data_IF_357575308976
#
_entry.id   IF_357575308976
#
_cell.length_a   1.000
_cell.length_b   1.000
_cell.length_c   1.000
_cell.angle_alpha   90.00
_cell.angle_beta   90.00
_cell.angle_gamma   90.00
#
_symmetry.space_group_name_H-M   'P 1'
#
loop_
_entity.id
_entity.type
_entity.pdbx_description
1 polymer ?
#
# COMPACT_ATOMS: atom_id res chain seq x y z
N UNK A 1 -56.53 68.44 -47.97
CA UNK A 1 -56.75 69.35 -46.75
C UNK A 1 -56.70 68.17 -45.15
N UNK A 2 -55.33 68.79 -44.92
CA UNK A 2 -55.15 68.90 -43.31
C UNK A 2 -56.42 67.57 -42.61
N UNK A 3 -55.31 66.76 -41.40
CA UNK A 3 -55.03 67.27 -40.51
C UNK A 3 -54.39 65.74 -39.52
N UNK A 4 -53.54 66.31 -38.95
CA UNK A 4 -52.82 66.01 -37.64
C UNK A 4 -53.41 64.88 -37.27
N UNK A 5 -51.95 64.02 -36.29
CA UNK A 5 -51.59 63.72 -35.56
C UNK A 5 -51.95 63.62 -34.38
N UNK A 6 -51.95 62.63 -33.28
CA UNK A 6 -50.93 62.34 -32.37
C UNK A 6 -50.23 61.14 -31.45
N UNK A 7 -49.39 61.97 -31.27
CA UNK A 7 -48.28 60.45 -31.03
C UNK A 7 -48.65 59.71 -29.99
N UNK A 8 -48.74 58.82 -29.71
CA UNK A 8 -48.94 57.95 -28.09
C UNK A 8 -46.96 57.60 -27.67
N UNK A 9 -46.79 57.88 -26.28
CA UNK A 9 -45.92 57.57 -25.98
C UNK A 9 -45.79 55.85 -25.58
N UNK A 10 -45.24 54.80 -26.18
CA UNK A 10 -44.68 53.68 -25.33
C UNK A 10 -43.93 53.50 -24.46
N UNK A 11 -44.26 53.52 -23.27
CA UNK A 11 -43.18 53.01 -22.18
C UNK A 11 -42.49 51.28 -22.29
N UNK A 12 -41.31 51.71 -22.58
CA UNK A 12 -40.40 50.27 -22.54
C UNK A 12 -40.57 49.63 -21.18
N UNK A 13 -41.11 49.18 -21.04
CA UNK A 13 -40.33 48.05 -19.50
C UNK A 13 -39.50 46.85 -20.18
N UNK A 14 -38.34 47.42 -19.11
CA UNK A 14 -36.88 46.73 -19.15
C UNK A 14 -37.29 45.83 -18.13
N UNK A 15 -37.02 44.40 -18.74
CA UNK A 15 -37.16 43.16 -18.02
C UNK A 15 -35.54 43.21 -17.50
N UNK A 16 -35.33 43.15 -16.23
CA UNK A 16 -34.04 42.76 -15.40
C UNK A 16 -34.19 41.54 -15.39
N UNK A 17 -33.87 40.54 -15.90
CA UNK A 17 -33.19 38.89 -16.42
C UNK A 17 -31.93 38.82 -15.29
N UNK A 18 -32.21 38.60 -13.96
CA UNK A 18 -31.21 37.89 -13.20
C UNK A 18 -30.37 36.66 -13.29
N UNK A 19 -29.55 36.31 -14.07
CA UNK A 19 -29.04 35.09 -14.20
C UNK A 19 -28.07 34.91 -12.61
N UNK A 20 -28.60 34.02 -12.61
CA UNK A 20 -28.31 33.56 -11.33
C UNK A 20 -27.21 32.18 -11.30
N UNK A 21 -25.84 32.25 -11.86
CA UNK A 21 -24.85 31.77 -12.24
C UNK A 21 -24.43 30.87 -10.98
N UNK A 22 -25.00 29.71 -10.99
CA UNK A 22 -24.42 28.49 -9.92
C UNK A 22 -23.50 27.40 -10.41
N UNK A 23 -22.61 28.84 -9.46
CA UNK A 23 -20.86 28.16 -9.57
C UNK A 23 -21.11 26.84 -8.53
N UNK A 24 -21.08 25.45 -9.71
CA UNK A 24 -20.44 24.46 -9.18
C UNK A 24 -19.12 24.46 -8.91
N UNK A 25 -18.66 24.61 -7.66
CA UNK A 25 -17.58 24.17 -6.85
C UNK A 25 -17.45 22.54 -7.24
N UNK A 26 -16.43 22.08 -8.23
CA UNK A 26 -15.43 20.52 -8.18
C UNK A 26 -14.68 20.78 -7.01
N UNK A 27 -14.92 20.44 -5.82
CA UNK A 27 -13.97 19.92 -4.58
C UNK A 27 -13.26 18.77 -5.69
N UNK A 28 -12.20 18.50 -6.24
CA UNK A 28 -11.08 18.13 -6.35
C UNK A 28 -10.69 17.77 -4.95
N UNK A 29 -10.66 16.66 -4.37
CA UNK A 29 -10.22 15.93 -2.81
C UNK A 29 -9.09 15.36 -3.23
N UNK A 30 -7.93 16.13 -2.95
CA UNK A 30 -6.99 15.86 -2.99
C UNK A 30 -6.61 14.85 -1.98
N UNK A 31 -6.29 13.39 -2.50
CA UNK A 31 -5.88 11.75 -1.85
C UNK A 31 -4.99 12.35 -1.08
N UNK A 32 -4.79 12.77 -0.07
CA UNK A 32 -3.39 13.04 0.97
C UNK A 32 -3.08 11.74 1.09
N UNK A 33 -1.24 11.56 0.49
CA UNK A 33 -1.07 10.68 0.73
C UNK A 33 -1.08 9.86 2.35
N UNK A 34 -1.29 8.79 2.69
CA UNK A 34 -1.27 8.75 4.30
C UNK A 34 0.16 8.58 5.04
N UNK A 35 0.69 9.78 5.63
CA UNK A 35 1.79 9.79 6.29
C UNK A 35 1.82 9.28 7.65
N UNK A 36 0.79 7.71 7.72
CA UNK A 36 1.16 7.18 9.01
C UNK A 36 1.20 5.30 8.46
N UNK A 37 1.71 5.10 9.67
CA UNK A 37 1.86 3.42 9.71
C UNK A 37 0.27 2.89 9.16
N UNK A 38 0.35 1.76 8.82
CA UNK A 38 -1.00 1.34 8.28
C UNK A 38 -0.54 0.16 9.14
N UNK A 39 -2.44 -0.02 9.46
CA UNK A 39 -2.25 -0.99 11.09
C UNK A 39 -3.58 -1.88 10.61
N UNK A 40 -4.15 -1.77 9.61
CA UNK A 40 -5.54 -2.33 9.57
C UNK A 40 -5.70 -3.37 8.00
N UNK A 41 -4.36 -3.62 8.12
CA UNK A 41 -4.37 -4.68 6.85
C UNK A 41 -4.90 -6.43 7.51
N UNK A 42 -5.18 -7.15 6.00
CA UNK A 42 -5.82 -7.74 6.51
C UNK A 42 -4.46 -8.85 6.81
N UNK A 43 -5.07 -9.97 7.84
CA UNK A 43 -4.38 -11.11 8.61
C UNK A 43 -3.84 -12.51 8.31
N UNK A 44 -2.85 -13.35 8.02
CA UNK A 44 -2.88 -14.54 7.62
C UNK A 44 -1.68 -15.34 8.99
N UNK A 45 -2.11 -16.23 9.28
CA UNK A 45 -1.27 -17.37 9.85
C UNK A 45 -0.66 -17.81 9.06
N UNK A 46 0.98 -17.86 8.94
CA UNK A 46 1.79 -18.74 8.67
C UNK A 46 2.15 -19.41 9.59
N UNK A 47 3.24 -20.73 8.92
CA UNK A 47 4.04 -21.51 9.60
C UNK A 47 5.17 -21.73 9.20
N UNK A 48 5.89 -22.11 9.85
CA UNK A 48 7.36 -22.74 9.54
C UNK A 48 8.55 -23.07 10.51
N UNK A 49 8.23 -24.89 10.41
CA UNK A 49 8.59 -25.61 11.24
C UNK A 49 7.78 -25.92 12.45
N UNK A 50 7.79 -25.57 13.34
CA UNK A 50 6.72 -25.23 15.23
C UNK A 50 6.18 -23.89 15.22
N UNK A 51 6.89 -22.76 14.23
CA UNK A 51 6.80 -21.74 14.75
C UNK A 51 5.43 -20.68 13.69
N UNK A 52 4.70 -20.40 14.59
CA UNK A 52 3.39 -19.26 14.15
C UNK A 52 3.68 -18.12 13.94
N UNK A 53 3.46 -17.17 12.89
CA UNK A 53 3.42 -16.30 12.73
C UNK A 53 1.98 -15.72 12.22
N UNK A 54 1.72 -14.63 12.69
CA UNK A 54 0.95 -13.87 12.60
C UNK A 54 1.09 -12.60 11.25
N UNK A 55 0.80 -12.82 10.01
CA UNK A 55 1.48 -11.69 9.22
C UNK A 55 0.29 -10.98 8.88
N UNK A 56 0.50 -9.52 8.74
CA UNK A 56 -0.01 -8.87 7.80
C UNK A 56 0.14 -9.04 6.55
N UNK A 57 -0.97 -8.74 5.63
CA UNK A 57 -0.73 -8.43 3.89
C UNK A 57 -1.01 -7.39 3.01
N UNK A 58 0.11 -7.22 2.41
CA UNK A 58 0.87 -5.78 1.59
C UNK A 58 0.20 -6.86 0.01
N UNK A 59 -0.89 -6.85 -0.22
CA UNK A 59 -1.34 -7.08 -1.67
C UNK A 59 -1.35 -6.21 -2.48
N UNK A 60 -1.57 -5.02 -2.22
CA UNK A 60 -2.21 -3.86 -3.10
C UNK A 60 -0.73 -3.08 -3.70
N UNK A 61 -0.22 -2.54 -4.68
CA UNK A 61 0.56 -1.68 -4.99
C UNK A 61 0.60 -0.80 -3.65
N UNK A 62 -0.05 0.25 -3.73
CA UNK A 62 0.03 1.24 -2.34
C UNK A 62 0.60 0.45 -1.08
N UNK A 63 0.00 -0.69 -0.46
CA UNK A 63 0.12 -1.36 0.84
C UNK A 63 1.49 -1.96 0.59
N UNK A 64 2.11 -2.13 -0.79
CA UNK A 64 3.69 -2.83 -0.65
C UNK A 64 3.95 -1.71 -0.15
N UNK A 65 4.10 -0.45 -1.14
CA UNK A 65 4.61 0.77 -1.28
C UNK A 65 4.91 1.25 0.34
N UNK A 66 4.13 1.51 1.03
CA UNK A 66 3.96 1.88 2.52
C UNK A 66 4.49 0.52 3.45
N UNK A 67 4.69 -0.45 2.94
CA UNK A 67 4.96 -1.88 4.16
C UNK A 67 4.83 -1.56 5.39
N UNK A 68 5.96 -1.82 5.96
CA UNK A 68 6.22 -1.52 7.37
C UNK A 68 6.45 -0.13 7.99
N UNK A 69 6.55 0.99 7.00
CA UNK A 69 7.03 2.67 7.55
C UNK A 69 6.18 2.99 8.09
N UNK A 70 6.90 3.54 9.20
CA UNK A 70 6.78 4.52 10.40
C UNK A 70 6.10 3.50 11.74
N UNK A 71 6.28 2.55 11.34
CA UNK A 71 5.82 1.06 12.33
C UNK A 71 7.06 2.13 13.96
N UNK A 72 6.95 2.15 14.86
CA UNK A 72 7.56 2.32 16.41
C UNK A 72 7.98 0.54 16.75
N UNK A 73 6.83 -0.05 16.47
CA UNK A 73 7.15 -0.91 17.39
C UNK A 73 6.26 -2.72 16.47
N UNK A 74 6.98 -3.84 17.15
CA UNK A 74 5.97 -4.73 16.05
C UNK A 74 6.20 -6.14 17.28
N UNK A 75 5.36 -6.80 17.53
CA UNK A 75 5.41 -8.26 18.77
C UNK A 75 5.95 -9.06 17.64
N UNK A 76 7.05 -9.94 18.61
CA UNK A 76 8.31 -10.36 17.77
C UNK A 76 7.26 -12.59 16.87
N UNK A 77 6.11 -12.43 17.26
CA UNK A 77 5.17 -13.38 16.32
C UNK A 77 4.39 -12.64 15.50
N UNK A 78 5.03 -11.29 15.06
CA UNK A 78 4.20 -10.97 13.65
C UNK A 78 5.39 -10.58 12.79
N UNK A 79 4.76 -9.85 11.70
CA UNK A 79 5.43 -9.84 10.73
C UNK A 79 4.18 -9.30 9.34
N UNK A 80 4.86 -8.91 8.38
CA UNK A 80 4.30 -8.53 7.07
C UNK A 80 4.86 -9.40 5.72
N UNK A 81 3.30 -9.86 5.07
CA UNK A 81 3.86 -10.67 4.20
C UNK A 81 3.16 -9.84 2.72
N UNK A 82 4.23 -9.90 2.06
CA UNK A 82 3.91 -8.78 0.71
C UNK A 82 3.54 -9.86 -0.40
N UNK A 83 2.45 -9.77 -1.42
CA UNK A 83 2.03 -10.87 -2.28
C UNK A 83 2.22 -9.70 -3.43
N UNK A 84 2.59 -10.43 -4.42
CA UNK A 84 2.76 -9.60 -6.02
C UNK A 84 2.52 -10.71 -6.62
N UNK A 85 1.26 -10.39 -7.51
CA UNK A 85 0.78 -10.92 -9.03
C UNK A 85 1.42 -11.77 -9.43
N UNK A 86 2.81 -11.86 -9.74
CA UNK A 86 3.37 -12.73 -10.87
C UNK A 86 4.91 -12.31 -10.30
N UNK A 87 5.56 -13.62 -10.16
CA UNK A 87 6.73 -13.70 -9.87
C UNK A 87 7.71 -12.55 -10.67
N UNK A 88 8.33 -12.27 -10.00
CA UNK A 88 9.71 -10.88 -10.23
C UNK A 88 10.72 -11.15 -9.62
N UNK A 89 12.19 -10.50 -10.02
CA UNK A 89 13.30 -10.09 -9.08
C UNK A 89 12.47 -8.97 -7.91
N UNK A 90 11.94 -9.50 -6.30
CA UNK A 90 11.99 -8.41 -5.61
C UNK A 90 12.96 -7.63 -4.97
N UNK A 91 12.79 -6.60 -4.78
CA UNK A 91 13.93 -5.27 -4.34
C UNK A 91 13.42 -4.61 -3.13
N UNK A 92 13.59 -4.68 -1.92
CA UNK A 92 13.02 -3.82 -0.83
C UNK A 92 14.29 -3.06 -0.25
N UNK A 93 13.79 -1.94 0.40
CA UNK A 93 14.96 -0.60 1.12
C UNK A 93 13.97 -0.62 2.43
N UNK A 94 14.40 -0.12 3.11
CA UNK A 94 14.20 0.55 4.72
C UNK A 94 13.86 2.07 4.85
N UNK A 95 13.43 2.78 3.41
CA UNK A 95 12.93 4.27 3.36
C UNK A 95 11.82 4.44 4.55
N UNK A 96 11.93 5.53 5.09
CA UNK A 96 11.01 5.62 6.63
C UNK A 96 10.56 4.36 7.37
N UNK A 97 11.50 2.78 7.48
CA UNK A 97 11.22 2.23 8.01
C UNK A 97 12.14 2.41 9.60
N UNK A 98 11.51 2.34 10.59
CA UNK A 98 12.14 2.54 11.79
C UNK A 98 12.77 1.35 12.73
N UNK A 99 11.71 0.07 12.18
CA UNK A 99 12.38 -1.15 12.55
C UNK A 99 13.56 -1.90 11.95
N UNK A 100 14.62 -2.12 12.59
CA UNK A 100 15.19 -3.31 11.64
C UNK A 100 14.57 -4.97 11.58
N UNK A 101 14.85 -4.91 10.07
CA UNK A 101 14.43 -6.41 9.49
C UNK A 101 14.57 -6.94 9.43
N UNK A 102 14.22 -8.46 8.96
CA UNK A 102 14.92 -9.50 8.21
C UNK A 102 13.94 -9.55 6.97
N UNK A 103 13.96 -8.92 5.84
CA UNK A 103 12.99 -9.79 4.56
C UNK A 103 13.14 -11.48 4.45
N UNK A 104 12.64 -12.31 4.20
CA UNK A 104 12.61 -13.36 3.66
C UNK A 104 12.10 -13.76 1.81
N UNK A 105 12.88 -13.81 1.37
CA UNK A 105 12.14 -14.10 -0.34
C UNK A 105 11.74 -15.04 -0.27
N UNK A 106 10.44 -15.63 -0.70
CA UNK A 106 9.63 -16.96 -0.63
C UNK A 106 9.43 -16.96 -1.99
N UNK A 107 8.99 -18.79 -2.52
CA UNK A 107 8.68 -19.03 -3.67
C UNK A 107 7.20 -19.47 -3.41
N UNK A 108 6.61 -19.63 -4.75
CA UNK A 108 5.52 -20.18 -5.10
C UNK A 108 4.79 -20.94 -4.16
N UNK A 109 5.88 -22.27 -4.02
CA UNK A 109 5.66 -22.88 -2.45
C UNK A 109 5.99 -22.97 -1.31
N UNK A 110 6.07 -22.05 -1.12
CA UNK A 110 6.48 -21.67 0.17
C UNK A 110 7.82 -21.74 0.70
N UNK A 111 8.69 -22.17 -0.26
CA UNK A 111 10.73 -21.77 -0.11
C UNK A 111 10.91 -20.63 -0.09
N UNK A 112 11.98 -20.90 1.28
CA UNK A 112 12.56 -19.49 1.33
C UNK A 112 13.58 -19.41 0.51
N UNK A 113 13.90 -18.63 -0.13
CA UNK A 113 14.74 -18.83 -1.41
C UNK A 113 16.15 -18.43 -1.03
N UNK A 114 16.32 -16.95 -0.10
CA UNK A 114 17.34 -16.20 0.29
C UNK A 114 16.96 -15.12 1.70
N UNK A 115 17.32 -15.38 2.38
CA UNK A 115 17.41 -13.88 3.62
C UNK A 115 17.87 -12.67 3.42
N UNK A 116 17.53 -11.49 3.80
CA UNK A 116 18.19 -10.29 3.58
C UNK A 116 18.06 -9.42 5.25
N UNK A 117 18.90 -9.16 5.92
CA UNK A 117 19.20 -8.23 7.18
C UNK A 117 18.83 -7.13 6.44
N UNK A 118 17.72 -5.76 6.97
CA UNK A 118 18.02 -4.82 6.17
C UNK A 118 18.08 -3.67 7.59
N UNK A 119 19.24 -2.69 7.43
CA UNK A 119 19.06 -1.65 8.58
C UNK A 119 18.40 -0.68 8.42
N UNK A 120 17.52 0.22 9.39
CA UNK A 120 16.13 1.12 9.50
C UNK A 120 16.91 2.35 8.74
N UNK A 121 16.38 3.10 8.00
CA UNK A 121 16.23 4.12 7.34
C UNK A 121 17.33 3.69 6.25
N UNK A 122 17.62 3.01 5.61
CA UNK A 122 19.07 3.42 4.64
C UNK A 122 17.65 2.58 3.00
N UNK A 123 18.43 3.66 1.92
CA UNK A 123 17.71 3.34 0.63
C UNK A 123 18.64 1.97 0.06
N UNK A 124 19.49 1.15 0.65
CA UNK A 124 20.44 -0.03 0.08
C UNK A 124 19.30 -1.29 -0.58
N UNK A 125 19.67 -1.54 -1.35
CA UNK A 125 18.11 -2.45 -2.13
C UNK A 125 18.96 -3.79 -2.18
N UNK A 126 17.57 -4.36 -1.25
CA UNK A 126 17.90 -5.88 -0.95
C UNK A 126 16.74 -7.38 -1.88
N UNK A 127 17.40 -7.99 -2.61
CA UNK A 127 17.21 -8.15 -3.47
C UNK A 127 16.95 -9.74 -3.61
N UNK A 128 15.89 -10.29 -3.77
CA UNK A 128 15.90 -11.97 -4.33
C UNK A 128 16.65 -12.25 -5.26
N UNK A 129 17.63 -13.39 -4.83
CA UNK A 129 18.25 -14.53 -5.55
C UNK A 129 17.68 -14.84 -7.08
N UNK A 130 16.22 -14.80 -6.99
CA UNK A 130 15.62 -15.24 -8.37
C UNK A 130 14.17 -14.30 -8.25
N UNK A 131 13.24 -15.00 -9.06
CA UNK A 131 11.94 -14.32 -8.93
C UNK A 131 11.01 -14.73 -8.11
N UNK A 132 10.35 -14.21 -7.41
CA UNK A 132 9.86 -14.84 -6.19
C UNK A 132 8.53 -13.86 -6.42
N UNK A 133 7.06 -14.71 -5.97
CA UNK A 133 6.37 -13.60 -5.78
C UNK A 133 5.33 -13.34 -3.81
N UNK A 134 6.25 -13.72 -2.97
CA UNK A 134 5.75 -13.55 -1.94
C UNK A 134 7.64 -12.55 -1.33
N UNK A 135 7.32 -12.18 -0.38
CA UNK A 135 8.54 -11.23 0.44
C UNK A 135 7.68 -11.73 2.48
N UNK A 136 8.37 -11.98 3.18
CA UNK A 136 7.94 -11.89 4.57
C UNK A 136 9.13 -11.49 4.96
N UNK A 137 8.47 -10.09 5.91
CA UNK A 137 9.23 -9.61 6.66
C UNK A 137 9.05 -9.58 8.47
N UNK A 138 10.22 -9.83 9.08
CA UNK A 138 10.02 -9.97 10.55
C UNK A 138 10.79 -9.65 10.94
N UNK A 139 10.98 -9.16 12.63
CA UNK A 139 11.78 -8.32 13.01
C UNK A 139 13.11 -8.88 12.72
N UNK A 140 14.64 -8.25 12.67
CA UNK A 140 15.60 -8.63 12.11
C UNK A 140 16.28 -9.65 13.57
N UNK A 141 16.46 -10.69 12.75
CA UNK A 141 17.12 -11.88 13.54
C UNK A 141 15.94 -12.82 14.10
N UNK A 142 15.34 -12.65 13.73
CA UNK A 142 14.20 -13.93 14.00
C UNK A 142 14.24 -14.53 13.68
N UNK A 143 14.71 -15.34 12.23
CA UNK A 143 15.25 -16.16 11.87
C UNK A 143 15.82 -17.10 12.26
N UNK A 144 17.26 -15.86 12.19
CA UNK A 144 18.44 -16.68 12.87
C UNK A 144 17.91 -17.41 14.33
N UNK A 145 17.46 -16.60 15.16
CA UNK A 145 16.76 -16.95 16.63
C UNK A 145 16.48 -18.20 16.43
N UNK A 146 15.52 -18.83 15.79
CA UNK A 146 14.92 -20.24 15.32
C UNK A 146 15.33 -20.67 14.14
N UNK A 147 16.65 -20.54 13.79
CA UNK A 147 17.53 -21.56 12.65
C UNK A 147 16.88 -21.77 11.87
N UNK A 148 16.16 -20.79 11.16
CA UNK A 148 15.22 -20.58 9.71
C UNK A 148 15.99 -20.12 8.70
N UNK A 149 16.50 -21.01 8.01
CA UNK A 149 17.24 -20.63 7.25
C UNK A 149 17.22 -20.54 5.58
N UNK A 150 17.54 -19.59 3.93
CA UNK A 150 16.93 -20.23 2.67
C UNK A 150 16.82 -22.13 2.82
N UNK A 151 16.29 -22.38 2.08
CA UNK A 151 15.31 -24.07 1.82
C UNK A 151 14.33 -24.35 2.90
N UNK A 152 14.16 -23.78 4.00
CA UNK A 152 12.79 -23.77 4.86
C UNK A 152 11.91 -23.85 4.21
N UNK A 153 10.60 -24.02 4.41
CA UNK A 153 9.16 -24.21 4.09
C UNK A 153 8.31 -23.22 4.68
N UNK A 154 8.23 -22.45 4.18
CA UNK A 154 6.63 -21.23 4.97
C UNK A 154 5.21 -22.25 4.74
N UNK A 155 4.66 -22.40 5.65
CA UNK A 155 2.87 -23.32 5.81
C UNK A 155 2.37 -22.20 5.34
N UNK A 156 0.86 -22.28 5.33
CA UNK A 156 -0.70 -21.70 5.40
C UNK A 156 -0.97 -21.72 3.89
N UNK A 157 -2.12 -21.43 4.19
CA UNK A 157 -3.15 -21.29 2.80
C UNK A 157 -2.67 -21.23 1.81
N UNK A 158 -1.59 -19.50 1.20
CA UNK A 158 -1.38 -19.02 0.55
C UNK A 158 -0.32 -20.38 -0.22
N UNK A 159 0.65 -21.26 0.51
CA UNK A 159 1.10 -22.09 -0.12
C UNK A 159 0.40 -23.31 -0.43
N UNK A 160 -0.94 -23.81 -0.10
CA UNK A 160 -1.10 -24.90 -0.37
C UNK A 160 -1.58 -25.64 -2.12
N UNK A 161 -0.80 -25.85 -2.92
CA UNK A 161 -1.17 -26.11 -4.15
C UNK A 161 -2.77 -26.44 -3.96
N UNK A 162 -3.39 -25.75 -5.01
CA UNK A 162 -4.53 -26.58 -5.02
C UNK A 162 -4.77 -27.59 -6.17
#
# INVERSE_FOLDING_TARGET
MKTSSPASTSVARRALTSSVLLALGLWAGAATAQEGPQLDLQRVELTVGMHRIDAQVAATPQQRQTGLMHRKEMPQHEGMLFVFEQPAQQCFWMKNTLLPLTAAFVDDDGTVVNLADMKPQTLDSHCSAKPVRYVLEMNQGWFAKKGIKAGAKLGGALFRRQ
#
